data_IF_760224950658
#
_entry.id   IF_760224950658
#
_cell.length_a   1.000
_cell.length_b   1.000
_cell.length_c   1.000
_cell.angle_alpha   90.00
_cell.angle_beta   90.00
_cell.angle_gamma   90.00
#
_symmetry.space_group_name_H-M   'P 1'
#
loop_
_entity.id
_entity.type
_entity.pdbx_description
1 polymer ?
#
# COMPACT_ATOMS: atom_id res chain seq x y z
N UNK A 1 1.91 27.76 4.30
CA UNK A 1 0.79 27.53 4.81
C UNK A 1 0.17 26.49 3.79
N UNK A 2 0.57 24.89 3.60
CA UNK A 2 0.34 24.25 3.23
C UNK A 2 -1.69 23.94 2.64
N UNK A 3 -2.13 24.32 2.01
CA UNK A 3 -3.76 23.97 2.21
C UNK A 3 -3.81 22.63 1.35
N UNK A 4 -4.13 21.53 2.34
CA UNK A 4 -4.35 20.28 2.32
C UNK A 4 -5.27 19.77 1.48
N UNK A 5 -5.88 20.93 0.75
CA UNK A 5 -7.13 20.88 -0.50
C UNK A 5 -6.55 20.51 -1.62
N UNK A 6 -5.72 20.79 -2.09
CA UNK A 6 -4.71 20.52 -3.25
C UNK A 6 -3.95 19.71 -3.28
N UNK A 7 -3.94 18.52 -3.16
CA UNK A 7 -2.94 17.55 -3.08
C UNK A 7 -2.06 16.98 -3.65
N UNK A 8 -0.72 17.79 -3.43
CA UNK A 8 0.98 18.02 -4.34
C UNK A 8 0.60 18.14 -5.62
N UNK A 9 -0.31 19.25 -5.88
CA UNK A 9 -0.76 19.23 -7.66
C UNK A 9 0.09 20.67 -8.13
N UNK A 10 1.56 20.61 -7.38
CA UNK A 10 2.55 21.85 -7.76
C UNK A 10 2.57 21.19 -9.62
N UNK A 11 2.51 21.60 -9.97
CA UNK A 11 2.85 21.34 -11.56
C UNK A 11 4.44 21.75 -11.69
N UNK A 12 5.20 22.69 -10.67
CA UNK A 12 6.39 23.16 -10.37
C UNK A 12 7.40 21.88 -10.22
N UNK A 13 6.67 20.59 -9.58
CA UNK A 13 7.31 19.47 -9.19
C UNK A 13 8.11 18.60 -10.46
N UNK A 14 9.66 19.45 -10.73
CA UNK A 14 10.39 18.80 -11.68
C UNK A 14 9.96 17.04 -12.18
N UNK A 15 9.76 16.47 -13.40
CA UNK A 15 9.85 15.10 -13.07
C UNK A 15 10.82 14.12 -12.18
N UNK A 16 11.60 14.53 -11.77
CA UNK A 16 12.53 14.04 -10.52
C UNK A 16 11.76 14.05 -9.48
N UNK A 17 11.12 14.71 -9.30
CA UNK A 17 10.71 14.87 -7.84
C UNK A 17 9.19 13.99 -7.88
N UNK A 18 8.29 13.75 -8.96
CA UNK A 18 7.80 12.74 -9.20
C UNK A 18 7.76 11.35 -9.37
N UNK A 19 9.35 11.03 -9.47
CA UNK A 19 9.85 9.60 -9.19
C UNK A 19 10.11 9.25 -8.18
N UNK A 20 10.23 10.01 -7.40
CA UNK A 20 11.03 9.73 -6.25
C UNK A 20 9.89 9.71 -4.91
N UNK A 21 8.57 10.59 -5.37
CA UNK A 21 7.74 10.41 -4.11
C UNK A 21 6.65 8.86 -4.25
N UNK A 22 6.55 8.19 -5.09
CA UNK A 22 6.02 6.92 -4.88
C UNK A 22 6.86 5.31 -4.08
N UNK A 23 8.24 6.25 -4.06
CA UNK A 23 9.46 5.23 -3.26
C UNK A 23 9.24 5.01 -1.99
N UNK A 24 8.70 6.20 -1.04
CA UNK A 24 8.92 6.01 -0.06
C UNK A 24 7.63 5.71 1.04
N UNK A 25 8.87 5.16 1.73
CA UNK A 25 7.45 4.59 2.78
C UNK A 25 7.62 4.87 4.65
N UNK A 26 6.67 5.15 5.25
CA UNK A 26 7.48 5.66 6.55
C UNK A 26 8.31 3.94 7.28
N UNK A 27 7.48 2.97 6.61
CA UNK A 27 8.58 1.66 6.91
C UNK A 27 10.04 1.74 6.75
N UNK A 28 10.00 2.47 5.99
CA UNK A 28 11.93 2.70 5.53
C UNK A 28 12.90 3.98 6.38
N UNK A 29 11.66 4.72 7.70
CA UNK A 29 12.65 5.45 7.91
C UNK A 29 13.78 4.29 9.19
N UNK A 30 13.51 3.53 9.56
CA UNK A 30 14.19 2.37 10.63
C UNK A 30 15.23 2.51 10.00
N UNK A 31 15.08 1.80 8.93
CA UNK A 31 17.38 1.75 7.98
C UNK A 31 17.63 2.74 7.32
N UNK A 32 16.64 3.98 7.29
CA UNK A 32 17.70 5.00 6.61
C UNK A 32 18.21 5.49 7.91
N UNK A 33 17.38 5.83 9.15
CA UNK A 33 18.31 6.55 10.12
C UNK A 33 19.51 5.68 10.78
N UNK A 34 19.49 4.25 10.57
CA UNK A 34 20.36 3.41 11.09
C UNK A 34 21.63 3.42 10.35
N UNK A 35 21.57 3.87 8.81
CA UNK A 35 22.39 4.00 7.96
C UNK A 35 23.05 5.61 8.09
N UNK A 36 22.39 6.60 8.23
CA UNK A 36 23.10 7.87 8.89
C UNK A 36 23.45 7.72 9.97
N UNK A 37 23.15 7.09 10.89
CA UNK A 37 24.32 6.79 12.29
C UNK A 37 25.03 5.96 12.15
N UNK A 38 25.56 5.28 11.20
CA UNK A 38 26.22 3.99 11.10
C UNK A 38 26.26 2.90 12.59
N UNK A 39 24.63 2.66 12.55
CA UNK A 39 24.36 1.49 12.89
C UNK A 39 24.00 -0.04 12.17
N UNK A 40 24.73 -0.77 12.94
CA UNK A 40 24.34 -1.95 12.57
C UNK A 40 22.79 -2.68 12.70
N UNK A 41 21.76 -2.59 12.05
CA UNK A 41 20.51 -3.66 12.32
C UNK A 41 20.76 -5.06 12.26
N UNK A 42 20.57 -5.60 13.44
CA UNK A 42 20.10 -7.32 13.12
C UNK A 42 19.49 -7.86 12.34
N UNK A 43 19.25 -8.69 11.36
CA UNK A 43 18.56 -9.51 10.15
C UNK A 43 17.09 -9.38 10.46
N UNK A 44 16.81 -9.70 12.03
CA UNK A 44 15.52 -9.47 12.89
C UNK A 44 15.15 -8.21 12.69
N UNK A 45 15.21 -7.15 12.65
CA UNK A 45 14.60 -5.84 12.72
C UNK A 45 14.68 -5.11 11.24
N UNK A 46 13.66 -4.44 11.13
CA UNK A 46 13.14 -3.59 9.91
C UNK A 46 13.39 -4.48 8.60
N UNK A 47 12.81 -5.52 8.78
CA UNK A 47 12.87 -6.43 7.58
C UNK A 47 11.37 -6.12 6.51
N UNK A 48 11.28 -4.76 6.40
CA UNK A 48 10.06 -3.87 5.81
C UNK A 48 11.09 -2.82 5.19
N UNK A 49 12.09 -2.50 5.50
CA UNK A 49 12.80 -1.13 5.51
C UNK A 49 13.85 -0.95 4.74
N UNK A 50 13.88 -0.54 3.52
CA UNK A 50 14.92 0.16 2.80
C UNK A 50 15.46 1.59 3.22
N UNK A 51 16.66 1.84 3.00
CA UNK A 51 17.23 2.76 2.92
C UNK A 51 17.32 3.86 1.98
N UNK A 52 16.55 4.98 2.53
CA UNK A 52 16.32 6.10 1.30
C UNK A 52 17.52 6.75 1.46
N UNK A 53 18.45 6.49 2.31
CA UNK A 53 20.30 7.53 2.45
C UNK A 53 20.89 7.93 0.92
N UNK A 54 20.86 7.23 0.12
CA UNK A 54 21.39 7.12 -1.40
C UNK A 54 21.13 7.99 -2.41
N UNK A 55 19.13 7.97 -2.16
CA UNK A 55 18.68 8.51 -2.76
C UNK A 55 18.35 10.40 -2.07
N UNK A 56 18.40 10.33 -0.79
CA UNK A 56 18.56 11.49 -0.32
C UNK A 56 19.87 12.36 -0.29
N UNK A 57 20.91 11.82 -1.02
CA UNK A 57 22.63 12.15 -0.88
C UNK A 57 22.05 12.73 -2.26
N UNK A 58 21.05 12.39 -3.35
CA UNK A 58 21.17 12.57 -4.79
C UNK A 58 22.29 11.60 -5.12
N UNK A 59 22.38 10.29 -4.77
CA UNK A 59 23.10 9.05 -5.76
C UNK A 59 22.08 8.79 -6.99
N UNK A 60 22.99 8.80 -7.75
CA UNK A 60 21.99 8.00 -9.35
C UNK A 60 22.23 6.52 -8.67
N UNK A 61 20.84 6.27 -8.85
CA UNK A 61 20.14 4.91 -8.68
C UNK A 61 20.27 4.06 -10.35
N UNK A 62 20.94 2.73 -10.44
CA UNK A 62 20.93 2.19 -11.54
C UNK A 62 19.30 1.18 -11.73
N UNK A 63 18.57 1.45 -10.52
CA UNK A 63 17.53 0.14 -10.41
C UNK A 63 16.81 1.20 -9.03
N UNK A 64 15.35 0.04 -9.17
CA UNK A 64 14.57 0.96 -7.78
C UNK A 64 15.17 0.61 -6.89
N UNK A 65 14.92 1.48 -5.76
CA UNK A 65 15.67 1.17 -4.19
C UNK A 65 15.02 -0.31 -3.54
N UNK A 66 13.71 -0.47 -4.55
CA UNK A 66 12.95 -1.46 -3.74
C UNK A 66 12.11 -2.06 -4.35
N UNK A 67 12.11 -3.71 -4.54
CA UNK A 67 11.05 -4.06 -5.37
C UNK A 67 9.21 -3.40 -5.77
N UNK A 68 8.96 -3.88 -4.38
CA UNK A 68 7.92 -3.10 -4.29
C UNK A 68 7.32 -2.69 -2.83
N UNK A 69 6.23 -1.82 -2.78
CA UNK A 69 5.81 -1.25 -1.76
C UNK A 69 4.47 -1.73 -1.51
N UNK A 70 4.22 -2.45 0.11
CA UNK A 70 2.81 -3.17 0.85
C UNK A 70 2.56 -1.92 1.41
N UNK A 71 1.28 -1.34 1.06
CA UNK A 71 0.56 -0.25 1.95
C UNK A 71 -0.73 -1.32 2.78
N UNK A 72 -0.93 -0.73 3.95
CA UNK A 72 -2.44 -0.88 4.98
C UNK A 72 -3.37 -0.07 4.87
N UNK A 73 -4.54 0.00 4.10
CA UNK A 73 -5.52 1.30 4.78
C UNK A 73 -6.02 1.35 6.26
N UNK A 74 -6.83 1.72 6.89
CA UNK A 74 -7.33 2.13 8.01
C UNK A 74 -7.87 1.03 8.61
N UNK A 75 -8.66 0.38 7.82
CA UNK A 75 -9.60 -1.14 8.09
C UNK A 75 -8.43 -2.05 7.87
N UNK A 76 -7.29 -1.74 7.71
CA UNK A 76 -6.44 -2.93 7.61
C UNK A 76 -6.36 -3.77 6.09
N UNK A 77 -6.91 -3.03 4.92
CA UNK A 77 -7.21 -4.28 3.68
C UNK A 77 -5.52 -3.90 3.07
N UNK A 78 -4.82 -4.95 2.45
CA UNK A 78 -3.33 -4.59 1.40
C UNK A 78 -3.96 -3.94 0.40
N UNK A 79 -2.84 -3.43 -0.11
CA UNK A 79 -2.54 -2.97 -1.29
C UNK A 79 -0.79 -3.26 -1.56
N UNK A 80 -0.48 -3.56 -2.61
CA UNK A 80 0.87 -3.64 -3.25
C UNK A 80 1.20 -2.90 -4.15
N UNK A 81 2.01 -1.79 -4.72
CA UNK A 81 2.71 -1.18 -5.56
C UNK A 81 4.01 -2.00 -5.93
N UNK A 82 4.46 -2.02 -7.50
CA UNK A 82 4.90 -2.42 -8.29
C UNK A 82 5.37 -1.67 -9.53
N UNK A 83 6.53 -0.66 -9.49
CA UNK A 83 6.25 0.21 -10.93
C UNK A 83 5.12 1.04 -10.79
N UNK A 84 4.36 1.05 -11.88
CA UNK A 84 3.56 2.19 -12.39
C UNK A 84 1.95 1.30 -11.40
N UNK A 85 2.26 -0.28 -11.47
CA UNK A 85 1.46 -0.90 -11.11
C UNK A 85 0.81 -0.97 -9.50
N UNK A 86 -0.62 -0.87 -9.21
CA UNK A 86 -0.79 -0.80 -8.12
C UNK A 86 -2.18 -1.77 -7.38
N UNK A 87 -2.23 -2.55 -6.96
CA UNK A 87 -2.96 -3.99 -6.87
C UNK A 87 -3.80 -3.54 -5.06
N UNK A 88 -5.20 -3.42 -5.24
CA UNK A 88 -5.93 -3.41 -3.48
C UNK A 88 -6.74 -4.58 -3.50
N UNK A 89 -6.13 -5.17 -2.63
CA UNK A 89 -6.86 -6.00 -1.95
C UNK A 89 -8.26 -6.06 -1.24
N UNK A 90 -9.44 -4.88 -1.99
CA UNK A 90 -10.56 -4.23 -1.06
C UNK A 90 -10.78 -3.92 -1.99
N UNK A 91 -12.47 -4.03 -2.03
CA UNK A 91 -13.56 -3.61 -3.23
C UNK A 91 -14.39 -2.21 -3.42
N UNK A 92 -13.25 -1.70 -1.84
CA UNK A 92 -14.33 -0.27 -1.11
C UNK A 92 -13.09 0.95 -1.01
N UNK A 93 -12.68 1.90 -0.56
CA UNK A 93 -11.48 2.92 -0.18
C UNK A 93 -10.51 2.22 1.14
N UNK A 94 -10.59 1.02 1.36
CA UNK A 94 -10.76 0.46 2.76
C UNK A 94 -10.19 1.48 4.02
N UNK A 95 -11.31 3.18 3.84
CA UNK A 95 -11.12 3.75 4.86
C UNK A 95 -12.52 4.55 4.94
N UNK A 96 -12.00 6.08 4.58
CA UNK A 96 -12.98 7.26 4.91
C UNK A 96 -13.67 7.91 3.42
N UNK A 97 -12.89 7.69 2.41
CA UNK A 97 -13.15 7.96 1.08
C UNK A 97 -14.57 7.29 0.24
N UNK A 98 -14.84 7.47 -0.07
CA UNK A 98 -16.24 6.94 -0.49
C UNK A 98 -15.70 5.88 -1.81
N UNK A 99 -16.23 4.85 -2.58
CA UNK A 99 -17.11 4.05 -1.36
C UNK A 99 -16.75 3.74 0.55
N UNK A 100 -17.06 3.62 1.23
CA UNK A 100 -16.96 3.31 2.49
C UNK A 100 -16.82 1.52 2.60
N UNK A 101 -15.84 1.22 3.31
CA UNK A 101 -16.35 -0.03 3.50
C UNK A 101 -17.60 -0.47 3.87
N UNK A 102 -17.99 -1.94 3.46
CA UNK A 102 -19.49 -1.96 4.07
C UNK A 102 -20.32 -1.34 2.94
N UNK A 103 -20.40 -0.27 2.51
CA UNK A 103 -21.60 0.49 2.03
C UNK A 103 -22.18 -0.10 0.63
N UNK A 104 -23.14 -0.17 0.66
CA UNK A 104 -24.14 -0.73 -0.24
C UNK A 104 -23.77 -0.21 -2.08
N UNK A 105 -23.10 0.27 -1.90
CA UNK A 105 -22.85 0.99 -3.36
C UNK A 105 -21.21 0.42 -3.39
N UNK A 106 -20.38 -0.35 -2.50
CA UNK A 106 -19.89 -1.18 -3.09
C UNK A 106 -19.93 -2.91 -2.67
N UNK A 107 -21.17 -3.25 -2.17
CA UNK A 107 -21.70 -4.35 -2.55
C UNK A 107 -21.32 -4.96 -3.96
N UNK A 108 -21.57 -4.23 -5.36
CA UNK A 108 -21.43 -4.48 -6.13
C UNK A 108 -20.31 -4.50 -7.54
N UNK A 109 -19.26 -3.98 -6.65
CA UNK A 109 -17.78 -3.74 -6.94
C UNK A 109 -16.89 -5.08 -6.98
N UNK A 110 -16.08 -5.03 -7.98
CA UNK A 110 -15.39 -5.98 -7.94
C UNK A 110 -14.26 -6.49 -6.48
N UNK A 111 -13.98 -7.73 -6.62
CA UNK A 111 -13.64 -7.71 -4.82
C UNK A 111 -11.98 -7.29 -4.86
N UNK A 112 -11.29 -7.07 -5.79
CA UNK A 112 -10.15 -5.95 -5.81
C UNK A 112 -10.20 -4.91 -6.42
N UNK A 113 -8.94 -4.06 -6.99
CA UNK A 113 -8.64 -2.87 -7.84
C UNK A 113 -7.29 -3.14 -8.39
N UNK A 114 -7.16 -3.28 -9.64
CA UNK A 114 -5.87 -2.66 -9.96
C UNK A 114 -5.76 -1.37 -10.65
N UNK A 115 -4.50 -0.53 -10.84
CA UNK A 115 -4.61 0.54 -11.04
C UNK A 115 -3.35 0.71 -11.88
N UNK A 116 -2.79 1.57 -12.98
CA UNK A 116 -1.93 2.01 -13.79
C UNK A 116 -1.29 3.36 -13.17
N UNK A 117 -0.54 3.88 -11.86
CA UNK A 117 -0.35 5.08 -12.13
C UNK A 117 0.32 5.79 -12.94
N UNK A 118 0.75 5.45 -14.08
CA UNK A 118 1.77 5.78 -15.06
C UNK A 118 0.68 6.75 -16.04
N UNK A 119 -0.58 6.16 -16.46
CA UNK A 119 -1.69 6.75 -16.44
C UNK A 119 -2.96 7.44 -16.04
N UNK A 120 -2.98 7.02 -14.80
CA UNK A 120 -4.12 7.35 -13.59
C UNK A 120 -3.95 7.24 -12.25
N UNK A 121 -3.12 8.69 -12.27
CA UNK A 121 -2.60 8.59 -10.86
C UNK A 121 -3.48 9.13 -9.54
N UNK A 122 -4.98 9.30 -10.39
CA UNK A 122 -5.89 9.30 -9.35
C UNK A 122 -6.59 8.22 -9.19
N UNK A 123 -6.34 6.95 -9.41
CA UNK A 123 -7.02 5.64 -9.08
C UNK A 123 -8.74 5.76 -9.53
N UNK A 124 -8.86 5.95 -10.73
CA UNK A 124 -10.44 6.42 -10.97
C UNK A 124 -10.69 5.22 -11.76
N UNK A 125 -9.78 4.72 -12.40
CA UNK A 125 -10.16 2.83 -13.31
C UNK A 125 -9.35 1.92 -12.73
N UNK A 126 -10.57 1.17 -12.17
CA UNK A 126 -9.76 -0.27 -12.41
C UNK A 126 -10.17 -1.21 -13.53
N UNK A 127 -8.63 -1.32 -13.72
CA UNK A 127 -8.27 -2.49 -14.94
C UNK A 127 -7.95 -3.46 -14.73
N UNK A 128 -8.42 -4.50 -13.45
CA UNK A 128 -8.12 -5.68 -12.67
C UNK A 128 -8.71 -6.37 -13.96
N UNK A 129 -9.69 -6.35 -14.85
CA UNK A 129 -10.15 -7.37 -15.41
C UNK A 129 -9.49 -7.31 -16.82
N UNK A 130 -8.83 -6.27 -17.34
CA UNK A 130 -8.12 -6.23 -18.60
C UNK A 130 -6.59 -6.75 -18.41
N UNK A 131 -6.25 -7.07 -17.03
CA UNK A 131 -4.69 -7.21 -17.11
C UNK A 131 -4.52 -8.27 -15.67
N UNK A 132 -5.04 -9.75 -16.33
CA UNK A 132 -5.25 -10.24 -15.09
C UNK A 132 -4.16 -10.94 -15.02
N UNK A 133 -2.97 -11.06 -15.43
CA UNK A 133 -1.72 -11.41 -15.52
C UNK A 133 -0.49 -10.32 -14.31
N UNK A 134 -0.95 -9.08 -14.49
CA UNK A 134 -0.34 -8.06 -13.27
C UNK A 134 -0.89 -8.51 -12.22
N UNK A 135 -2.58 -8.83 -11.82
CA UNK A 135 -3.12 -9.04 -10.78
C UNK A 135 -2.39 -9.95 -9.92
N UNK A 136 -2.51 -11.25 -11.05
CA UNK A 136 -1.87 -12.79 -10.58
C UNK A 136 -0.44 -12.46 -10.07
N UNK A 137 0.72 -11.15 -10.79
CA UNK A 137 2.28 -11.38 -10.39
C UNK A 137 2.10 -10.53 -9.06
N UNK A 138 1.19 -9.62 -8.91
CA UNK A 138 0.97 -8.85 -7.38
C UNK A 138 0.68 -9.66 -6.43
N UNK A 139 -0.28 -10.30 -6.91
CA UNK A 139 -0.86 -11.23 -5.59
C UNK A 139 0.01 -12.16 -4.99
N UNK A 140 0.98 -12.62 -6.01
CA UNK A 140 2.19 -14.01 -6.00
C UNK A 140 3.67 -13.51 -4.95
N UNK A 141 3.98 -12.39 -5.38
CA UNK A 141 4.92 -11.16 -5.03
C UNK A 141 4.23 -11.11 -3.35
N UNK A 142 3.02 -10.29 -3.22
CA UNK A 142 2.71 -10.00 -1.90
C UNK A 142 2.68 -11.11 -0.89
N UNK A 143 2.01 -12.80 -1.48
CA UNK A 143 2.02 -13.42 -0.92
C UNK A 143 3.23 -14.32 -0.56
N UNK A 144 4.34 -13.99 -1.64
CA UNK A 144 5.36 -14.22 -1.14
C UNK A 144 6.12 -13.44 0.22
N UNK A 145 6.20 -12.34 -0.13
CA UNK A 145 6.13 -11.59 1.31
C UNK A 145 5.65 -11.73 2.53
N UNK A 146 4.75 -12.55 2.78
CA UNK A 146 4.02 -12.83 4.15
C UNK A 146 4.32 -13.99 4.09
N UNK A 147 5.00 -15.25 2.75
CA UNK A 147 5.38 -16.16 3.58
C UNK A 147 7.06 -16.14 4.31
N UNK A 148 7.63 -15.22 3.56
CA UNK A 148 8.67 -14.48 4.37
C UNK A 148 9.09 -14.35 5.11
N UNK A 149 8.07 -13.55 5.99
CA UNK A 149 7.30 -12.31 6.98
C UNK A 149 8.43 -11.25 6.61
N UNK A 150 9.26 -11.25 5.11
CA UNK A 150 9.33 -9.35 5.08
C UNK A 150 9.64 -9.47 3.84
N UNK A 151 9.60 -8.02 3.24
CA UNK A 151 9.71 -7.97 2.03
C UNK A 151 11.17 -7.18 1.14
N UNK A 152 11.94 -7.37 1.72
CA UNK A 152 13.69 -7.37 2.02
C UNK A 152 14.07 -8.55 1.93
N UNK A 153 15.51 -8.22 1.51
CA UNK A 153 16.55 -9.61 1.05
C UNK A 153 16.97 -10.08 2.56
N UNK A 154 17.15 -11.14 3.31
CA UNK A 154 17.31 -11.96 4.42
C UNK A 154 17.04 -13.09 4.56
N UNK A 155 16.87 -13.64 5.93
CA UNK A 155 16.62 -14.85 6.32
C UNK A 155 14.79 -14.53 6.62
N UNK A 156 14.10 -16.10 5.97
CA UNK A 156 12.69 -15.72 6.55
C UNK A 156 12.83 -15.74 8.14
N UNK A 157 11.46 -14.34 8.50
CA UNK A 157 10.94 -14.07 9.32
C UNK A 157 9.66 -14.61 9.39
N UNK A 158 9.44 -14.96 11.07
CA UNK A 158 7.93 -15.71 11.28
C UNK A 158 6.86 -14.77 11.68
N UNK A 159 6.34 -14.43 10.97
CA UNK A 159 5.20 -13.21 11.83
C UNK A 159 4.44 -13.69 12.56
N UNK A 160 4.32 -12.44 13.02
CA UNK A 160 3.51 -12.52 14.79
C UNK A 160 2.04 -13.12 14.74
N UNK A 161 1.83 -13.47 13.67
CA UNK A 161 -0.10 -13.52 13.64
C UNK A 161 -0.19 -13.55 12.58
N UNK A 162 -1.21 -14.67 12.11
CA UNK A 162 -1.78 -15.16 10.74
C UNK A 162 -1.95 -13.76 10.01
N UNK A 163 -1.56 -13.64 8.55
CA UNK A 163 -1.71 -12.28 7.68
C UNK A 163 -2.88 -12.85 6.98
N UNK A 164 -3.95 -12.43 6.98
CA UNK A 164 -5.15 -12.56 6.26
C UNK A 164 -5.15 -11.94 4.99
N UNK A 165 -4.71 -11.81 3.70
CA UNK A 165 -4.60 -10.86 2.52
C UNK A 165 -5.86 -10.65 2.48
N UNK A 166 -6.93 -10.93 2.13
CA UNK A 166 -8.49 -10.69 1.60
C UNK A 166 -9.03 -10.86 3.01
N UNK A 167 -9.98 -9.94 2.99
CA UNK A 167 -10.66 -10.13 4.58
C UNK A 167 -12.21 -9.78 3.69
N UNK A 168 -12.30 -11.31 4.55
CA UNK A 168 -13.93 -11.55 4.33
C UNK A 168 -14.76 -10.25 4.24
N UNK A 169 -16.12 -10.50 3.87
CA UNK A 169 -17.10 -9.99 4.39
C UNK A 169 -17.07 -9.10 5.69
N UNK A 170 -17.28 -7.97 5.74
CA UNK A 170 -17.08 -6.81 7.00
C UNK A 170 -18.48 -7.58 8.11
N UNK A 171 -18.33 -8.64 9.12
CA UNK A 171 -19.61 -9.47 9.77
C UNK A 171 -19.87 -8.20 10.63
N UNK A 172 -21.37 -7.32 10.10
CA UNK A 172 -22.23 -6.57 10.75
C UNK A 172 -21.54 -5.10 11.39
N UNK A 173 -22.49 -4.31 10.79
CA UNK A 173 -22.70 -2.95 11.20
C UNK A 173 -24.43 -3.72 11.54
N UNK A 174 -24.37 -3.76 13.64
CA UNK A 174 -25.10 -4.12 14.31
C UNK A 174 -26.36 -3.23 13.51
N UNK A 175 -27.19 -4.31 13.31
CA UNK A 175 -28.83 -3.64 12.85
C UNK A 175 -29.13 -3.23 14.00
N UNK A 176 -29.02 -1.58 13.96
CA UNK A 176 -29.36 -0.60 15.01
C UNK A 176 -31.14 -0.93 15.57
N UNK A 177 -31.45 -1.86 16.57
CA UNK A 177 -32.40 -1.97 17.19
C UNK A 177 -33.31 -1.45 17.11
N UNK A 178 -34.09 -0.36 16.41
CA UNK A 178 -35.10 0.59 16.06
C UNK A 178 -36.26 -0.16 16.90
N UNK A 179 -35.93 -0.06 19.08
CA UNK A 179 -37.16 0.17 19.74
C UNK A 179 -38.08 1.34 19.10
N UNK A 180 -39.15 0.67 18.67
CA UNK A 180 -40.31 1.76 18.84
C UNK A 180 -40.83 1.63 20.09
N UNK A 181 -40.94 2.77 20.60
CA UNK A 181 -41.31 3.00 21.47
C UNK A 181 -42.63 3.08 21.39
N UNK A 182 -43.40 2.54 21.09
CA UNK A 182 -45.35 3.09 21.23
C UNK A 182 -45.89 3.64 22.60
N UNK A 183 -46.77 4.00 22.69
CA UNK A 183 -47.22 4.73 23.45
C UNK A 183 -46.64 6.17 24.73
#
# INVERSE_FOLDING_TARGET
FFQAEDGIRDVAVTGVQTCALPIFCLTDFMRTVADILGAKLPDTAAEDSVSLLPALLGQAQNSPIREAVVHHSINGSFAIRQGDWKLELCRDSGGWSAPKPGAPAAADLPPIQLYNLASDIGETRNVQAEHPEVVARLTKLLEKYVADGRSTPGAPQQNAVEVKLVKGPVRGAKAANKKAKGN
#
